data_IF_861585361032
#
_entry.id   IF_861585361032
#
_cell.length_a   1.000
_cell.length_b   1.000
_cell.length_c   1.000
_cell.angle_alpha   90.00
_cell.angle_beta   90.00
_cell.angle_gamma   90.00
#
_symmetry.space_group_name_H-M   'P 1'
#
loop_
_entity.id
_entity.type
_entity.pdbx_description
1 polymer ?
#
# COMPACT_ATOMS: atom_id res chain seq x y z
N UNK A 1 0.22 -13.21 33.58
CA UNK A 1 1.20 -13.76 32.93
C UNK A 1 1.21 -15.02 32.50
N UNK A 2 1.39 -15.39 31.29
CA UNK A 2 1.70 -16.78 30.06
C UNK A 2 2.67 -16.88 29.70
N UNK A 3 3.35 -18.00 30.53
CA UNK A 3 4.92 -18.41 30.60
C UNK A 3 4.96 -19.14 29.25
N UNK A 4 4.32 -20.07 28.74
CA UNK A 4 3.76 -20.52 27.61
C UNK A 4 3.95 -19.49 26.66
N UNK A 5 3.34 -18.13 25.97
CA UNK A 5 3.14 -17.44 25.44
C UNK A 5 4.70 -16.80 25.13
N UNK A 6 5.42 -16.39 26.61
CA UNK A 6 6.76 -15.76 26.68
C UNK A 6 7.67 -16.70 26.14
N UNK A 7 7.50 -17.91 25.98
CA UNK A 7 8.31 -18.72 25.40
C UNK A 7 8.49 -19.20 24.23
N UNK A 8 7.17 -19.05 23.53
CA UNK A 8 6.99 -19.14 22.53
C UNK A 8 7.34 -17.92 21.35
N UNK A 9 7.37 -16.90 22.18
CA UNK A 9 7.76 -15.18 21.24
C UNK A 9 9.14 -15.34 21.16
N UNK A 10 9.83 -15.76 23.12
CA UNK A 10 11.10 -15.79 22.55
C UNK A 10 11.62 -17.08 22.11
N UNK A 11 11.34 -18.44 21.69
CA UNK A 11 11.47 -18.90 20.10
C UNK A 11 11.07 -18.48 19.08
N UNK A 12 10.38 -18.07 18.97
CA UNK A 12 10.14 -16.88 17.55
C UNK A 12 11.48 -15.95 17.79
N UNK A 13 12.06 -14.98 18.14
CA UNK A 13 13.02 -13.90 17.88
C UNK A 13 14.17 -15.12 18.20
N UNK A 14 14.54 -15.81 18.48
CA UNK A 14 15.97 -16.74 18.27
C UNK A 14 16.07 -17.57 16.92
N UNK A 15 14.94 -18.26 16.42
CA UNK A 15 14.39 -18.80 15.03
C UNK A 15 14.96 -17.49 14.19
N UNK A 16 14.14 -16.94 14.06
CA UNK A 16 14.12 -15.27 12.75
C UNK A 16 15.73 -14.56 13.25
N UNK A 17 16.24 -14.42 14.01
CA UNK A 17 17.54 -13.92 14.89
C UNK A 17 18.39 -13.65 13.33
N UNK A 18 18.70 -14.79 12.37
CA UNK A 18 19.71 -14.26 11.49
C UNK A 18 18.92 -14.09 9.83
N UNK A 19 17.42 -14.32 10.35
CA UNK A 19 16.68 -13.88 8.76
C UNK A 19 15.87 -12.93 8.81
N UNK A 20 16.33 -12.08 9.82
CA UNK A 20 14.83 -10.58 9.74
C UNK A 20 15.50 -9.96 9.29
N UNK A 21 16.57 -9.35 8.67
CA UNK A 21 16.61 -8.32 7.65
C UNK A 21 15.30 -8.41 6.49
N UNK A 22 15.53 -9.48 5.48
CA UNK A 22 14.60 -9.26 4.52
C UNK A 22 12.71 -9.17 4.70
N UNK A 23 12.89 -9.64 5.97
CA UNK A 23 11.80 -9.72 6.53
C UNK A 23 10.95 -7.79 6.56
N UNK A 24 12.21 -7.57 7.59
CA UNK A 24 12.23 -6.14 7.85
C UNK A 24 11.80 -5.03 6.48
N UNK A 25 12.56 -5.40 5.50
CA UNK A 25 12.25 -4.65 4.17
C UNK A 25 10.99 -4.56 3.76
N UNK A 26 10.54 -6.04 3.97
CA UNK A 26 9.19 -5.85 3.62
C UNK A 26 7.93 -4.90 4.18
N UNK A 27 8.13 -5.26 5.61
CA UNK A 27 7.57 -5.01 6.86
C UNK A 27 7.34 -3.04 6.50
N UNK A 28 9.01 -2.51 5.83
CA UNK A 28 8.74 -1.04 5.78
C UNK A 28 7.81 -0.62 4.66
N UNK A 29 7.46 -1.42 3.83
CA UNK A 29 6.18 -1.02 2.50
C UNK A 29 5.25 -1.07 3.23
N UNK A 30 4.62 -1.90 4.07
CA UNK A 30 3.25 -1.94 4.60
C UNK A 30 2.54 -0.90 5.32
N UNK A 31 1.18 -0.28 4.63
CA UNK A 31 0.85 1.17 5.03
C UNK A 31 0.18 0.41 6.50
N UNK A 32 -0.10 1.57 7.39
CA UNK A 32 -1.25 0.73 8.29
C UNK A 32 -2.69 0.54 7.84
N UNK A 33 -2.53 -0.77 7.56
CA UNK A 33 -3.89 -1.86 7.01
C UNK A 33 -4.40 -2.18 8.14
N UNK A 34 -4.59 -1.39 9.54
CA UNK A 34 -5.32 -2.12 10.33
C UNK A 34 -6.59 -0.40 10.11
N UNK A 35 -5.82 0.45 9.84
CA UNK A 35 -6.77 1.67 9.47
C UNK A 35 -7.30 1.34 8.04
N UNK A 36 -6.90 1.09 7.15
CA UNK A 36 -7.20 0.65 5.52
C UNK A 36 -8.47 -0.15 5.82
N UNK A 37 -8.28 -1.35 6.62
CA UNK A 37 -9.73 -2.91 6.75
C UNK A 37 -10.52 -1.84 7.23
N UNK A 38 -10.29 -1.26 8.55
CA UNK A 38 -11.24 -0.24 9.76
C UNK A 38 -12.24 0.82 8.04
N UNK A 39 -11.63 0.89 7.62
CA UNK A 39 -12.35 1.98 6.18
C UNK A 39 -12.87 1.50 5.36
N UNK A 40 -12.31 0.03 5.08
CA UNK A 40 -13.24 -1.27 4.01
C UNK A 40 -14.68 -1.50 4.82
N UNK A 41 -14.70 -1.68 5.97
CA UNK A 41 -15.59 -2.35 7.12
C UNK A 41 -16.77 -0.76 6.76
N UNK A 42 -16.47 0.49 6.90
CA UNK A 42 -16.83 1.62 7.19
C UNK A 42 -17.76 1.85 5.49
N UNK A 43 -17.42 1.13 4.78
CA UNK A 43 -17.62 1.81 3.04
C UNK A 43 -16.98 2.75 2.96
N UNK A 44 -15.53 3.49 3.51
CA UNK A 44 -15.11 4.80 3.85
C UNK A 44 -13.75 4.85 2.49
N UNK A 45 -13.45 3.71 2.67
CA UNK A 45 -12.33 3.59 1.27
C UNK A 45 -12.27 4.91 0.41
N UNK A 46 -11.09 5.26 0.00
CA UNK A 46 -10.89 5.73 -1.08
C UNK A 46 -9.89 5.14 -2.02
N UNK A 47 -10.08 5.46 -3.49
CA UNK A 47 -9.27 4.76 -4.46
C UNK A 47 -8.29 4.99 -4.38
N UNK A 48 -7.20 6.03 -3.78
CA UNK A 48 -5.18 6.00 -3.11
C UNK A 48 -5.53 5.69 -2.08
N UNK A 49 -6.32 5.09 -1.40
CA UNK A 49 -6.06 3.99 0.05
C UNK A 49 -6.11 2.65 -0.51
N UNK A 50 -7.09 1.79 -1.65
CA UNK A 50 -6.81 0.95 -2.22
C UNK A 50 -5.25 0.26 -2.84
N UNK A 51 -4.91 1.85 -3.54
CA UNK A 51 -3.71 1.06 -3.98
C UNK A 51 -2.56 1.17 -3.05
N UNK A 52 -2.34 1.63 -1.51
CA UNK A 52 -1.70 1.87 -0.20
C UNK A 52 -2.15 0.17 -0.11
N UNK A 53 -3.79 -0.16 -0.20
CA UNK A 53 -3.63 -1.90 0.45
C UNK A 53 -3.01 -2.76 -0.27
N UNK A 54 -3.10 -2.51 -1.75
CA UNK A 54 -2.53 -3.27 -2.81
C UNK A 54 -1.40 -3.70 -2.64
N UNK A 55 -0.57 -2.27 -2.20
CA UNK A 55 1.19 -2.49 -2.55
C UNK A 55 1.18 -3.19 -0.83
N UNK A 56 0.47 -2.98 0.24
CA UNK A 56 0.73 -3.44 1.53
C UNK A 56 1.28 -5.44 1.37
N UNK A 57 -0.47 -5.62 0.58
CA UNK A 57 -0.40 -7.04 0.08
C UNK A 57 0.51 -8.07 -0.57
N UNK A 58 0.95 -7.38 -1.33
CA UNK A 58 2.29 -7.98 -2.19
C UNK A 58 3.40 -7.96 -1.12
N UNK A 59 4.02 -6.92 -0.39
CA UNK A 59 4.64 -7.29 1.03
C UNK A 59 4.02 -7.85 1.48
N UNK A 60 2.74 -8.07 1.90
CA UNK A 60 2.42 -8.95 2.83
C UNK A 60 2.59 -10.64 2.73
N UNK A 61 2.30 -10.72 1.32
CA UNK A 61 2.43 -12.13 0.36
C UNK A 61 4.04 -12.03 0.50
N UNK A 62 4.55 -11.75 0.62
CA UNK A 62 6.09 -12.12 0.41
C UNK A 62 6.79 -12.12 1.84
N UNK A 63 6.33 -11.49 3.25
CA UNK A 63 6.61 -11.72 4.28
C UNK A 63 6.04 -13.49 4.55
N UNK A 64 4.27 -13.39 4.26
CA UNK A 64 3.53 -15.35 4.56
C UNK A 64 4.44 -15.62 3.75
N UNK A 65 4.97 -15.92 2.44
CA UNK A 65 5.86 -16.84 1.79
C UNK A 65 7.52 -17.17 2.44
N UNK A 66 7.74 -16.28 3.03
CA UNK A 66 8.74 -16.38 3.81
C UNK A 66 8.58 -17.39 5.16
N UNK A 67 7.11 -16.61 6.18
CA UNK A 67 7.03 -17.62 7.47
C UNK A 67 6.21 -19.10 6.89
N UNK A 68 6.53 -19.22 5.80
CA UNK A 68 5.23 -20.92 5.17
C UNK A 68 6.47 -21.72 5.92
N UNK A 69 7.47 -21.28 6.37
CA UNK A 69 8.53 -22.13 6.66
C UNK A 69 8.99 -22.46 7.66
N UNK A 70 8.46 -21.31 8.78
CA UNK A 70 8.73 -21.50 10.08
C UNK A 70 7.49 -22.34 10.91
N UNK A 71 8.25 -22.66 12.08
CA UNK A 71 7.22 -23.59 12.71
C UNK A 71 6.32 -23.17 14.23
N UNK A 72 6.91 -21.53 14.60
CA UNK A 72 6.63 -20.67 15.57
C UNK A 72 5.16 -19.87 15.43
N UNK A 73 5.36 -19.62 14.40
CA UNK A 73 4.38 -18.38 13.47
C UNK A 73 3.40 -18.95 12.68
N UNK A 74 2.66 -19.38 12.62
CA UNK A 74 1.78 -19.49 11.34
C UNK A 74 1.24 -18.52 10.53
N UNK A 75 1.03 -18.37 9.51
CA UNK A 75 0.35 -17.33 8.80
C UNK A 75 -0.93 -17.82 8.56
N UNK A 76 -1.82 -16.80 8.52
CA UNK A 76 -3.77 -17.40 8.71
C UNK A 76 -3.56 -17.62 7.20
N UNK A 77 -3.28 -17.23 6.03
CA UNK A 77 -3.57 -17.95 5.03
C UNK A 77 -2.52 -18.33 4.55
N UNK A 78 -2.60 -19.20 3.05
CA UNK A 78 -1.51 -19.72 2.28
C UNK A 78 -1.08 -17.86 0.95
N UNK A 79 -0.01 -17.77 0.64
CA UNK A 79 0.37 -17.47 -0.38
C UNK A 79 -0.18 -16.72 -1.65
N UNK A 80 -0.83 -18.66 -1.87
CA UNK A 80 -1.78 -18.35 -2.89
C UNK A 80 -3.09 -17.96 -2.48
N UNK A 81 -3.66 -17.77 -1.45
CA UNK A 81 -4.88 -16.87 -1.13
C UNK A 81 -4.61 -15.39 -1.29
N UNK A 82 -3.64 -14.72 -0.88
CA UNK A 82 -3.40 -13.97 -0.98
C UNK A 82 -3.14 -13.11 -2.86
N UNK A 83 -2.49 -14.15 -3.10
CA UNK A 83 -2.53 -14.01 -4.74
C UNK A 83 -3.87 -14.05 -5.46
N UNK A 84 -4.92 -14.60 -4.88
CA UNK A 84 -6.11 -14.99 -5.34
C UNK A 84 -6.59 -12.98 -4.94
N UNK A 85 -6.92 -12.75 -3.97
CA UNK A 85 -7.00 -11.37 -3.53
C UNK A 85 -6.51 -10.28 -4.04
N UNK A 86 -5.08 -9.98 -4.14
CA UNK A 86 -3.96 -9.34 -5.48
C UNK A 86 -4.81 -9.34 -6.56
N UNK A 87 -5.11 -10.34 -7.36
CA UNK A 87 -5.52 -10.33 -8.39
C UNK A 87 -6.82 -10.00 -8.30
N UNK A 88 -8.05 -9.97 -7.62
CA UNK A 88 -9.41 -9.16 -7.56
C UNK A 88 -9.30 -8.15 -7.82
N UNK A 89 -8.10 -7.52 -6.79
CA UNK A 89 -8.10 -6.23 -6.62
C UNK A 89 -7.87 -5.45 -8.17
N UNK A 90 -6.88 -6.13 -8.44
CA UNK A 90 -5.86 -5.60 -9.98
C UNK A 90 -7.10 -5.97 -11.26
N UNK A 91 -7.55 -7.02 -11.05
CA UNK A 91 -8.88 -7.32 -12.16
C UNK A 91 -9.97 -6.39 -12.19
N UNK A 92 -10.23 -5.86 -11.26
CA UNK A 92 -11.80 -4.89 -11.27
C UNK A 92 -11.12 -3.27 -11.05
N UNK A 93 -10.01 -3.25 -10.89
CA UNK A 93 -9.95 -1.76 -11.07
C UNK A 93 -8.19 -1.42 -11.62
N UNK A 94 -8.29 -0.17 -12.36
CA UNK A 94 -7.11 0.17 -12.96
C UNK A 94 -6.05 1.35 -11.90
N UNK A 95 -5.05 0.61 -11.05
CA UNK A 95 -4.40 0.79 -9.95
C UNK A 95 -3.63 2.36 -10.42
N UNK A 96 -3.60 2.52 -11.67
CA UNK A 96 -2.77 3.59 -12.29
C UNK A 96 -3.60 5.15 -12.27
N UNK A 97 -4.65 4.81 -12.69
CA UNK A 97 -5.23 5.53 -12.17
C UNK A 97 -6.10 6.21 -11.01
N UNK A 98 -6.48 4.94 -10.31
CA UNK A 98 -7.43 4.94 -8.92
C UNK A 98 -6.38 5.44 -7.88
N UNK A 99 -5.09 5.67 -7.71
CA UNK A 99 -4.06 5.97 -6.93
C UNK A 99 -4.15 7.58 -6.86
N UNK A 100 -4.85 8.32 -7.40
CA UNK A 100 -4.38 9.71 -7.68
C UNK A 100 -5.72 10.08 -7.37
N UNK A 101 -6.82 9.66 -6.97
CA UNK A 101 -7.71 10.13 -7.06
C UNK A 101 -8.70 10.18 -5.23
N UNK A 102 -9.17 10.85 -4.31
CA UNK A 102 -10.19 10.58 -3.34
C UNK A 102 -11.66 10.03 -3.87
N UNK A 103 -12.39 9.57 -3.70
CA UNK A 103 -13.80 9.00 -4.48
C UNK A 103 -14.24 10.22 -4.88
N UNK A 104 -14.08 11.54 -3.87
CA UNK A 104 -15.34 12.31 -4.73
C UNK A 104 -14.86 13.46 -5.71
N UNK A 105 -13.17 13.28 -5.97
CA UNK A 105 -12.81 13.58 -6.90
C UNK A 105 -12.01 12.83 -8.36
N UNK A 106 -12.83 12.12 -8.37
CA UNK A 106 -12.40 10.93 -9.51
C UNK A 106 -13.45 11.11 -10.66
N UNK A 107 -12.66 11.77 -11.42
CA UNK A 107 -13.33 12.00 -13.19
C UNK A 107 -12.74 11.54 -13.83
N UNK A 108 -12.28 10.12 -13.85
CA UNK A 108 -11.68 9.49 -15.18
C UNK A 108 -12.27 8.16 -15.18
N UNK A 109 -12.46 7.24 -15.80
CA UNK A 109 -12.75 5.65 -15.15
C UNK A 109 -11.01 5.29 -14.95
N UNK A 110 -12.06 4.41 -13.70
CA UNK A 110 -11.06 3.67 -12.91
C UNK A 110 -11.47 2.09 -13.03
N UNK A 111 -12.73 1.52 -13.62
CA UNK A 111 -12.91 0.39 -13.65
C UNK A 111 -13.00 -0.26 -14.64
N UNK A 112 -11.67 -1.34 -14.48
CA UNK A 112 -11.39 -2.49 -15.61
C UNK A 112 -12.88 -3.07 -16.69
N UNK A 113 -12.57 -2.99 -17.48
CA UNK A 113 -13.51 -3.45 -18.61
C UNK A 113 -13.72 -5.17 -18.16
N UNK A 114 -15.61 -4.67 -18.45
CA UNK A 114 -15.83 -6.24 -18.14
C UNK A 114 -16.38 -6.32 -16.70
N UNK A 115 -15.89 -5.39 -15.74
CA UNK A 115 -16.68 -4.92 -14.26
C UNK A 115 -18.43 -4.39 -14.65
N UNK A 116 -18.53 -3.36 -15.43
CA UNK A 116 -19.75 -3.03 -15.19
C UNK A 116 -19.96 -2.99 -16.73
N UNK A 117 -21.26 -3.54 -16.84
CA UNK A 117 -21.49 -3.49 -18.83
C UNK A 117 -22.25 -1.74 -19.19
N UNK A 118 -22.35 -0.93 -18.08
CA UNK A 118 -22.86 0.23 -18.93
C UNK A 118 -21.88 1.21 -18.86
N UNK A 119 -20.71 0.98 -18.31
CA UNK A 119 -19.68 1.95 -17.80
C UNK A 119 -19.09 1.72 -19.73
N UNK A 120 -18.96 0.16 -19.93
CA UNK A 120 -18.14 -0.25 -21.04
C UNK A 120 -19.25 0.25 -22.04
N UNK A 121 -20.17 0.30 -22.21
CA UNK A 121 -21.12 0.61 -23.12
C UNK A 121 -20.78 2.02 -23.26
N UNK A 122 -21.23 2.74 -22.58
CA UNK A 122 -20.34 4.36 -22.43
C UNK A 122 -19.21 4.27 -23.17
N UNK A 123 -18.35 4.17 -22.76
CA UNK A 123 -17.03 3.71 -23.24
C UNK A 123 -16.81 3.31 -24.86
N UNK A 124 -17.33 2.42 -25.40
CA UNK A 124 -17.76 2.38 -26.61
C UNK A 124 -18.22 3.39 -27.02
N UNK A 125 -19.67 4.14 -27.11
CA UNK A 125 -20.55 4.70 -27.34
C UNK A 125 -19.24 6.48 -27.68
N UNK A 126 -18.46 6.42 -26.22
CA UNK A 126 -17.70 7.44 -26.79
C UNK A 126 -16.48 7.58 -27.80
N UNK A 127 -16.16 6.21 -27.79
CA UNK A 127 -14.76 5.87 -29.01
C UNK A 127 -15.61 6.09 -30.40
N UNK A 128 -16.88 5.71 -30.43
CA UNK A 128 -17.88 6.04 -31.37
C UNK A 128 -17.83 7.39 -31.84
N UNK A 129 -18.58 7.93 -30.79
CA UNK A 129 -18.09 9.43 -30.90
C UNK A 129 -16.70 9.99 -31.98
N UNK A 130 -16.02 9.45 -30.85
CA UNK A 130 -14.83 9.77 -31.14
C UNK A 130 -14.19 9.34 -32.83
N UNK A 131 -14.46 8.48 -33.68
CA UNK A 131 -14.28 8.07 -34.96
C UNK A 131 -14.96 9.14 -35.72
N UNK A 132 -16.08 9.42 -35.43
CA UNK A 132 -16.66 10.39 -36.12
C UNK A 132 -16.06 11.77 -36.38
N UNK A 133 -15.52 12.44 -34.83
CA UNK A 133 -14.58 13.47 -35.06
C UNK A 133 -12.87 12.91 -36.12
N UNK A 134 -12.42 11.89 -35.85
CA UNK A 134 -11.40 11.18 -36.79
C UNK A 134 -12.19 11.64 -38.38
N UNK A 135 -13.19 10.83 -38.84
CA UNK A 135 -13.47 10.99 -40.30
C UNK A 135 -14.01 12.86 -40.72
N UNK A 136 -14.09 13.42 -39.82
CA UNK A 136 -13.92 15.21 -40.13
C UNK A 136 -12.41 15.67 -40.08
N UNK A 137 -11.52 15.28 -39.28
CA UNK A 137 -10.49 15.26 -39.56
C UNK A 137 -9.57 14.41 -40.88
N UNK A 138 -10.09 13.65 -41.23
CA UNK A 138 -9.19 13.10 -42.06
C UNK A 138 -9.91 13.55 -43.57
N UNK A 139 -10.89 14.30 -43.89
CA UNK A 139 -12.06 15.06 -44.67
C UNK A 139 -11.02 16.23 -44.60
N UNK A 140 -11.05 16.72 -43.98
CA UNK A 140 -9.78 18.14 -43.69
C UNK A 140 -8.38 18.07 -44.22
N UNK A 141 -7.91 16.87 -43.96
CA UNK A 141 -6.48 16.50 -44.04
C UNK A 141 -6.69 15.93 -46.08
N UNK A 142 -7.67 15.14 -46.59
CA UNK A 142 -7.23 15.24 -47.98
C UNK A 142 -7.50 16.53 -48.78
N UNK A 143 -7.47 17.93 -48.01
CA UNK A 143 -7.42 18.62 -48.88
C UNK A 143 -6.05 19.02 -48.77
N UNK A 144 -5.66 18.97 -47.64
CA UNK A 144 -3.84 19.67 -47.26
C UNK A 144 -2.88 18.69 -47.72
N UNK A 145 -3.24 17.74 -48.61
CA UNK A 145 -2.52 16.56 -49.82
C UNK A 145 -1.14 16.12 -48.54
N UNK A 146 -1.43 16.02 -46.98
CA UNK A 146 -0.40 15.36 -46.39
C UNK A 146 -0.62 13.86 -45.79
N UNK A 147 0.25 13.29 -45.44
CA UNK A 147 -0.32 11.79 -44.88
C UNK A 147 -0.24 12.02 -43.38
N UNK A 148 0.60 13.14 -43.24
CA UNK A 148 0.61 13.31 -41.54
C UNK A 148 -0.26 14.03 -40.78
N UNK A 149 -0.95 13.21 -39.97
CA UNK A 149 -2.36 13.12 -38.87
C UNK A 149 -2.08 14.33 -38.35
N UNK A 150 -1.04 15.02 -37.79
CA UNK A 150 -0.45 15.84 -36.66
C UNK A 150 -0.94 17.69 -37.37
N UNK A 151 -0.99 17.45 -38.71
CA UNK A 151 -1.35 18.64 -39.41
C UNK A 151 -2.79 19.32 -38.91
N UNK A 152 -3.94 18.19 -38.73
CA UNK A 152 -5.16 18.66 -38.35
C UNK A 152 -5.33 17.60 -36.42
N UNK A 153 -5.21 18.99 -35.58
CA UNK A 153 -5.55 18.22 -34.29
C UNK A 153 -6.79 18.57 -34.16
N UNK A 154 -7.57 17.23 -33.32
CA UNK A 154 -8.56 16.91 -32.31
C UNK A 154 -8.23 17.45 -30.88
N UNK A 155 -8.86 18.95 -30.72
CA UNK A 155 -8.81 19.01 -29.26
C UNK A 155 -10.11 19.47 -28.64
N UNK A 156 -9.83 19.31 -27.35
CA UNK A 156 -11.26 19.50 -26.10
C UNK A 156 -11.14 20.82 -25.35
N UNK A 157 -12.02 21.68 -25.69
CA UNK A 157 -11.84 22.33 -24.25
C UNK A 157 -13.11 22.55 -22.91
N UNK A 158 -13.09 22.75 -21.96
CA UNK A 158 -14.07 22.55 -21.35
C UNK A 158 -15.55 23.31 -21.47
N UNK A 159 -14.92 24.64 -21.84
CA UNK A 159 -15.98 25.69 -22.93
C UNK A 159 -16.70 25.43 -23.98
N UNK A 160 -15.89 24.96 -24.80
CA UNK A 160 -15.84 25.08 -26.19
C UNK A 160 -16.23 24.16 -27.21
N UNK A 161 -16.19 22.51 -25.88
CA UNK A 161 -16.08 21.28 -26.49
C UNK A 161 -15.18 20.94 -27.60
N UNK A 162 -15.35 19.83 -27.88
CA UNK A 162 -14.34 19.75 -29.66
C UNK A 162 -14.25 20.67 -30.95
N UNK A 163 -13.13 20.68 -31.16
CA UNK A 163 -12.95 21.45 -32.41
C UNK A 163 -11.68 20.74 -33.24
N UNK A 164 -11.49 21.39 -34.13
CA UNK A 164 -10.50 20.98 -35.13
C UNK A 164 -9.43 21.95 -34.71
N UNK A 165 -8.19 22.02 -34.81
CA UNK A 165 -6.85 22.66 -35.35
C UNK A 165 -5.61 22.40 -36.35
N UNK A 166 -5.85 23.77 -36.44
CA UNK A 166 -4.16 23.91 -38.16
C UNK A 166 -3.86 25.18 -37.79
N UNK A 167 -2.88 25.19 -38.30
CA UNK A 167 -2.17 26.35 -38.51
C UNK A 167 -2.91 26.92 -39.45
N UNK A 168 -2.25 28.76 -39.30
CA UNK A 168 -3.29 29.84 -39.89
C UNK A 168 -2.53 29.68 -41.63
N UNK A 169 -1.21 29.14 -41.76
CA UNK A 169 -0.85 29.06 -43.08
C UNK A 169 -1.49 27.99 -43.82
N UNK A 170 -1.83 26.63 -43.08
CA UNK A 170 -2.06 25.32 -43.26
C UNK A 170 -3.95 25.65 -43.96
N UNK A 171 -4.34 26.50 -43.06
CA UNK A 171 -5.76 26.79 -43.16
C UNK A 171 -6.45 27.62 -44.69
N UNK A 172 -5.07 28.47 -44.87
CA UNK A 172 -4.99 29.52 -45.93
C UNK A 172 -4.79 28.70 -47.21
N UNK A 173 -4.13 27.74 -47.20
CA UNK A 173 -3.56 27.01 -48.65
C UNK A 173 -5.06 26.20 -48.99
N UNK A 174 -6.05 25.66 -47.97
CA UNK A 174 -6.88 24.83 -48.53
C UNK A 174 -8.24 25.83 -48.28
N UNK A 175 -8.23 26.84 -47.88
CA UNK A 175 -9.24 27.35 -47.97
C UNK A 175 -10.49 27.81 -48.53
N UNK A 176 -10.31 27.59 -49.90
CA UNK A 176 -10.93 27.56 -50.89
C UNK A 176 -11.66 26.62 -51.84
N UNK A 177 -11.01 25.43 -51.99
CA UNK A 177 -11.66 24.38 -51.94
C UNK A 177 -12.12 23.32 -50.86
N UNK A 178 -11.93 23.93 -49.56
CA UNK A 178 -12.59 23.55 -48.80
C UNK A 178 -14.03 23.94 -48.37
N UNK A 179 -14.15 25.35 -48.69
CA UNK A 179 -15.54 26.08 -48.48
C UNK A 179 -16.80 25.21 -49.00
N UNK A 180 -16.17 24.70 -50.39
CA UNK A 180 -17.19 24.64 -51.29
C UNK A 180 -17.27 22.98 -50.82
N UNK A 181 -16.70 22.09 -50.06
CA UNK A 181 -16.68 20.80 -49.99
C UNK A 181 -17.64 20.78 -49.07
N UNK A 182 -18.15 19.07 -48.49
CA UNK A 182 -19.35 18.82 -47.75
C UNK A 182 -18.82 17.28 -47.61
N UNK A 183 -19.44 17.00 -46.18
CA UNK A 183 -19.04 15.24 -45.39
C UNK A 183 -20.22 15.14 -45.23
N UNK A 184 -20.63 13.86 -45.43
CA UNK A 184 -21.70 12.79 -44.90
C UNK A 184 -21.42 11.92 -43.88
N UNK A 185 -22.01 12.07 -42.53
CA UNK A 185 -21.32 11.25 -41.41
C UNK A 185 -22.68 10.88 -41.02
N UNK A 186 -23.05 9.49 -40.52
CA UNK A 186 -24.39 8.96 -40.46
C UNK A 186 -25.31 9.60 -41.02
N UNK A 187 -25.17 9.64 -42.64
CA UNK A 187 -26.71 10.28 -43.56
C UNK A 187 -26.94 11.92 -42.87
N UNK A 188 -25.97 12.24 -42.44
CA UNK A 188 -26.46 13.62 -42.26
C UNK A 188 -25.33 14.69 -42.89
N UNK A 189 -25.99 15.82 -43.82
CA UNK A 189 -24.58 16.32 -45.03
C UNK A 189 -24.18 17.47 -44.07
N UNK A 190 -23.19 18.09 -43.73
CA UNK A 190 -22.88 18.81 -43.59
C UNK A 190 -21.41 19.65 -44.27
N UNK A 191 -21.97 20.78 -44.52
CA UNK A 191 -21.31 21.59 -45.98
C UNK A 191 -20.64 22.83 -44.37
N UNK A 192 -18.94 22.60 -45.24
CA UNK A 192 -18.39 23.55 -44.75
C UNK A 192 -18.53 25.39 -45.07
N UNK A 193 -19.08 25.53 -45.53
CA UNK A 193 -19.82 26.98 -45.97
C UNK A 193 -20.24 27.35 -44.13
N UNK A 194 -20.84 26.28 -43.60
CA UNK A 194 -21.98 26.20 -42.52
C UNK A 194 -20.82 26.51 -40.88
N UNK A 195 -19.82 25.90 -41.46
CA UNK A 195 -18.74 25.68 -40.46
C UNK A 195 -18.36 27.02 -39.90
N UNK A 196 -18.59 27.28 -38.03
CA UNK A 196 -17.55 28.37 -37.27
C UNK A 196 -16.28 28.43 -37.45
N UNK A 197 -15.33 29.17 -38.24
CA UNK A 197 -14.23 29.53 -38.49
C UNK A 197 -13.33 30.18 -37.38
N UNK A 198 -12.83 30.06 -36.16
CA UNK A 198 -12.19 31.28 -35.32
C UNK A 198 -10.92 30.86 -35.45
N UNK A 199 -10.07 32.07 -36.09
CA UNK A 199 -9.00 32.44 -36.89
C UNK A 199 -7.87 33.19 -35.33
N UNK A 200 -7.07 32.48 -34.80
CA UNK A 200 -6.23 32.89 -33.93
C UNK A 200 -4.80 33.38 -34.54
N UNK A 201 -3.78 33.68 -33.65
CA UNK A 201 -2.62 34.49 -34.14
C UNK A 201 -1.86 33.63 -35.17
N UNK A 202 -1.60 31.89 -34.28
CA UNK A 202 -0.98 31.10 -35.35
C UNK A 202 -1.56 29.87 -35.95
N UNK A 203 -3.27 29.88 -35.08
CA UNK A 203 -3.79 28.56 -35.27
C UNK A 203 -5.39 29.30 -35.44
N UNK A 204 -6.19 28.25 -36.53
CA UNK A 204 -7.82 28.16 -36.82
C UNK A 204 -7.75 27.19 -36.07
N UNK A 205 -9.38 27.20 -34.87
CA UNK A 205 -10.09 26.53 -34.78
C UNK A 205 -11.48 26.36 -35.61
N UNK A 206 -11.76 25.31 -35.80
CA UNK A 206 -12.91 24.96 -36.74
C UNK A 206 -13.80 24.31 -35.68
N UNK A 207 -15.17 24.85 -36.24
CA UNK A 207 -16.42 24.02 -34.93
C UNK A 207 -17.68 23.86 -36.25
N UNK A 208 -18.45 22.98 -36.09
CA UNK A 208 -19.26 22.31 -36.91
C UNK A 208 -20.56 22.11 -35.73
N UNK A 209 -21.55 21.66 -36.47
CA UNK A 209 -22.95 21.07 -35.66
C UNK A 209 -22.45 19.90 -34.79
N UNK A 210 -21.70 19.01 -36.13
CA UNK A 210 -21.38 18.08 -35.90
C UNK A 210 -20.09 18.11 -34.39
N UNK A 211 -19.14 18.43 -34.19
CA UNK A 211 -18.34 18.47 -32.98
C UNK A 211 -19.36 19.02 -31.87
N UNK A 212 -20.25 19.90 -31.91
CA UNK A 212 -21.35 20.22 -30.50
C UNK A 212 -21.61 18.90 -30.42
N UNK A 213 -22.33 18.88 -31.52
CA UNK A 213 -23.33 17.56 -30.81
C UNK A 213 -22.98 16.18 -30.27
N UNK A 214 -21.24 16.27 -30.87
CA UNK A 214 -20.37 15.40 -30.30
C UNK A 214 -20.07 15.67 -28.58
N UNK A 215 -19.69 16.53 -28.19
CA UNK A 215 -19.39 17.51 -27.44
C UNK A 215 -20.40 17.31 -26.21
N UNK A 216 -21.43 17.34 -26.50
CA UNK A 216 -22.85 17.26 -26.04
C UNK A 216 -22.86 15.74 -25.11
N UNK A 217 -22.77 14.65 -26.08
CA UNK A 217 -22.91 13.77 -25.80
C UNK A 217 -21.97 12.81 -25.25
N UNK A 218 -20.72 13.43 -25.68
CA UNK A 218 -19.61 13.11 -24.96
C UNK A 218 -19.04 13.19 -23.54
N UNK A 219 -19.48 14.70 -23.78
CA UNK A 219 -19.84 15.24 -21.83
C UNK A 219 -20.74 14.46 -21.10
N UNK A 220 -22.15 13.97 -21.70
CA UNK A 220 -22.90 13.31 -20.78
C UNK A 220 -22.71 12.09 -20.46
N UNK A 221 -22.14 11.49 -21.38
CA UNK A 221 -21.35 9.87 -21.36
C UNK A 221 -20.17 9.84 -20.07
N UNK A 222 -19.27 10.94 -20.11
CA UNK A 222 -18.47 11.08 -18.94
C UNK A 222 -18.68 11.19 -17.82
N UNK A 223 -19.50 12.49 -17.50
CA UNK A 223 -20.60 12.92 -16.47
C UNK A 223 -21.21 11.10 -15.94
N UNK A 224 -21.77 10.37 -16.57
CA UNK A 224 -22.64 9.23 -16.26
C UNK A 224 -21.54 8.44 -15.58
N UNK A 225 -20.53 8.10 -16.84
CA UNK A 225 -19.13 7.39 -16.14
C UNK A 225 -18.74 7.76 -14.85
N UNK A 226 -18.42 8.58 -14.59
CA UNK A 226 -18.01 9.37 -13.30
C UNK A 226 -19.13 8.84 -12.10
N UNK A 227 -20.08 8.83 -12.26
CA UNK A 227 -21.01 8.80 -11.38
C UNK A 227 -20.92 7.21 -11.27
N UNK A 228 -21.16 6.64 -12.13
CA UNK A 228 -21.07 4.73 -11.97
C UNK A 228 -19.76 4.71 -11.38
N UNK A 229 -18.68 4.92 -11.52
CA UNK A 229 -17.16 4.74 -11.07
C UNK A 229 -17.46 4.92 -9.50
N UNK A 230 -18.17 6.02 -9.25
CA UNK A 230 -17.70 6.03 -7.82
C UNK A 230 -18.90 5.02 -6.97
N UNK A 231 -20.33 4.60 -7.44
CA UNK A 231 -20.65 3.54 -6.94
C UNK A 231 -20.32 2.39 -7.00
N UNK A 232 -20.11 1.88 -7.94
CA UNK A 232 -19.34 0.56 -8.35
C UNK A 232 -17.96 0.06 -7.38
N UNK A 233 -17.59 0.83 -7.48
CA UNK A 233 -16.34 1.46 -6.71
C UNK A 233 -16.92 0.87 -4.90
N UNK A 234 -18.10 1.70 -4.49
CA UNK A 234 -18.34 1.24 -3.08
C UNK A 234 -19.04 -0.05 -2.78
N UNK A 235 -19.56 -0.33 -4.58
CA UNK A 235 -20.15 -2.11 -4.45
C UNK A 235 -19.21 -3.09 -4.25
N UNK A 236 -17.89 -2.80 -5.18
CA UNK A 236 -16.98 -3.84 -5.03
C UNK A 236 -15.89 -4.11 -3.87
N UNK A 237 -15.78 -2.25 -3.20
CA UNK A 237 -15.70 -2.61 -1.53
C UNK A 237 -16.00 -2.90 -0.72
N UNK A 238 -17.36 -3.19 -0.61
CA UNK A 238 -18.55 -3.93 0.02
C UNK A 238 -18.35 -5.62 -0.39
N UNK A 239 -18.07 -5.54 -1.03
CA UNK A 239 -17.87 -7.28 -2.02
C UNK A 239 -16.40 -7.90 -1.26
N UNK A 240 -15.43 -6.97 -1.26
CA UNK A 240 -14.17 -7.17 -0.54
C UNK A 240 -14.20 -7.60 1.15
N UNK A 241 -14.56 -6.43 1.52
CA UNK A 241 -15.24 -6.53 3.15
C UNK A 241 -15.89 -7.68 3.25
N UNK A 242 -17.08 -8.61 2.69
CA UNK A 242 -17.92 -9.18 2.98
C UNK A 242 -17.09 -10.61 2.54
N UNK A 243 -15.88 -10.68 1.43
CA UNK A 243 -15.24 -11.98 1.34
C UNK A 243 -13.72 -12.05 2.13
N UNK A 244 -13.56 -10.91 2.54
CA UNK A 244 -11.95 -11.07 2.94
C UNK A 244 -12.01 -10.30 4.28
N UNK A 245 -12.80 -9.59 4.92
CA UNK A 245 -12.84 -8.65 6.65
C UNK A 245 -12.04 -9.48 7.36
N UNK A 246 -12.59 -10.79 7.52
CA UNK A 246 -11.35 -12.20 8.30
C UNK A 246 -10.47 -12.03 7.89
N UNK A 247 -9.77 -12.30 6.82
CA UNK A 247 -8.51 -12.35 6.18
C UNK A 247 -8.02 -11.19 6.69
N UNK A 248 -8.29 -10.11 6.44
CA UNK A 248 -7.18 -8.93 6.97
C UNK A 248 -7.86 -8.72 8.24
N UNK A 249 -8.58 -8.40 9.22
CA UNK A 249 -8.03 -8.93 10.52
C UNK A 249 -7.03 -9.74 11.35
N UNK A 250 -6.94 -11.31 10.50
CA UNK A 250 -5.66 -12.09 11.36
C UNK A 250 -4.80 -11.38 10.50
N UNK A 251 -4.45 -11.03 9.23
CA UNK A 251 -3.33 -10.31 8.53
C UNK A 251 -2.94 -9.00 9.62
N UNK A 252 -3.64 -8.10 10.13
CA UNK A 252 -3.31 -7.14 10.64
C UNK A 252 -2.72 -7.41 12.25
N UNK A 253 -3.37 -8.83 12.59
CA UNK A 253 -2.60 -9.40 14.12
C UNK A 253 -1.18 -10.03 13.87
N UNK A 254 -1.13 -10.88 12.63
CA UNK A 254 0.33 -11.34 11.89
C UNK A 254 1.18 -10.90 12.06
N UNK A 255 1.04 -9.85 11.40
CA UNK A 255 2.07 -8.62 10.47
C UNK A 255 2.53 -7.59 12.22
N UNK A 256 1.47 -7.46 13.30
CA UNK A 256 1.83 -6.77 14.34
C UNK A 256 2.86 -7.81 15.13
N UNK A 257 2.63 -9.21 14.81
CA UNK A 257 3.17 -9.75 16.18
C UNK A 257 4.90 -10.20 15.32
N UNK A 258 4.83 -10.15 13.76
CA UNK A 258 5.73 -10.44 12.82
C UNK A 258 6.76 -9.05 13.58
N UNK A 259 6.27 -7.84 12.85
CA UNK A 259 6.54 -6.65 13.34
C UNK A 259 7.69 -6.35 14.72
N UNK A 260 6.63 -6.58 15.49
CA UNK A 260 7.08 -6.77 17.28
C UNK A 260 8.36 -7.76 17.34
N UNK A 261 8.32 -9.13 16.98
CA UNK A 261 9.66 -9.70 16.88
C UNK A 261 10.67 -9.57 16.32
N UNK A 262 10.86 -8.80 14.74
CA UNK A 262 11.68 -8.49 14.62
C UNK A 262 12.23 -7.12 15.07
N UNK A 263 11.58 -6.16 15.52
CA UNK A 263 11.60 -5.12 16.42
C UNK A 263 12.40 -5.43 17.66
N UNK A 264 12.28 -6.74 18.52
CA UNK A 264 13.14 -7.16 19.78
C UNK A 264 14.31 -7.96 19.02
N UNK A 265 14.48 -8.10 18.27
CA UNK A 265 15.88 -8.84 17.10
C UNK A 265 16.87 -7.83 17.40
N UNK A 266 15.90 -6.57 16.16
CA UNK A 266 16.56 -5.61 16.28
C UNK A 266 17.66 -5.08 17.28
N UNK A 267 16.57 -4.62 18.09
CA UNK A 267 16.79 -4.35 19.74
C UNK A 267 17.75 -5.28 20.70
N UNK A 268 17.84 -6.44 20.32
CA UNK A 268 18.79 -7.64 20.98
C UNK A 268 20.18 -7.45 20.16
N UNK A 269 20.19 -7.07 19.08
CA UNK A 269 21.23 -6.73 18.51
C UNK A 269 22.35 -6.14 18.30
N UNK A 270 21.52 -4.90 18.48
CA UNK A 270 22.23 -3.35 18.55
C UNK A 270 22.97 -3.63 20.04
N UNK A 271 22.04 -3.95 20.95
CA UNK A 271 22.74 -3.76 22.54
C UNK A 271 23.05 -5.30 23.02
N UNK A 272 23.53 -6.06 22.18
CA UNK A 272 23.99 -7.66 22.83
C UNK A 272 23.49 -7.96 24.36
N UNK A 273 22.07 -8.03 24.02
CA UNK A 273 20.91 -8.83 24.57
C UNK A 273 21.04 -10.36 24.44
N UNK A 274 20.85 -11.28 25.80
CA UNK A 274 20.71 -12.46 25.85
C UNK A 274 19.11 -12.74 26.10
N UNK A 275 19.10 -14.28 25.40
CA UNK A 275 18.08 -14.58 25.44
C UNK A 275 17.38 -15.07 27.16
N UNK A 276 16.83 -14.57 28.04
CA UNK A 276 16.38 -15.10 28.85
C UNK A 276 16.12 -16.56 28.96
N UNK A 277 16.46 -17.12 29.77
CA UNK A 277 15.91 -18.93 30.27
C UNK A 277 14.67 -19.04 31.50
N UNK A 278 13.76 -19.24 30.79
CA UNK A 278 12.47 -19.50 31.80
C UNK A 278 12.30 -20.67 32.43
N UNK A 279 12.54 -20.81 33.82
CA UNK A 279 12.27 -22.33 34.25
C UNK A 279 10.98 -22.36 34.91
N UNK A 280 10.66 -23.30 35.17
CA UNK A 280 9.39 -23.83 36.48
C UNK A 280 9.95 -24.51 37.64
N UNK A 281 9.68 -23.46 38.32
CA UNK A 281 9.63 -24.33 39.63
C UNK A 281 8.72 -25.05 40.09
N UNK A 282 9.26 -25.88 41.38
CA UNK A 282 7.81 -26.07 42.35
C UNK A 282 7.28 -25.45 43.12
N UNK A 283 5.91 -25.98 43.98
CA UNK A 283 5.56 -25.13 44.63
C UNK A 283 5.73 -24.11 45.69
N UNK A 284 5.82 -22.50 45.65
CA UNK A 284 6.26 -21.73 46.77
C UNK A 284 8.10 -21.91 46.67
N UNK A 285 8.79 -22.13 45.01
CA UNK A 285 10.15 -21.93 45.10
C UNK A 285 10.22 -21.29 43.95
N UNK A 286 10.93 -19.70 43.84
CA UNK A 286 10.87 -18.47 42.93
C UNK A 286 12.43 -18.21 42.99
N UNK A 287 13.14 -17.96 41.76
CA UNK A 287 14.38 -17.57 41.69
C UNK A 287 14.75 -17.04 40.87
N UNK A 288 15.49 -15.81 41.13
CA UNK A 288 16.04 -14.95 39.71
C UNK A 288 17.49 -15.12 40.10
N UNK A 289 17.81 -15.45 39.10
CA UNK A 289 19.39 -15.29 38.54
C UNK A 289 19.90 -14.58 37.25
N UNK A 290 20.21 -13.73 37.47
CA UNK A 290 20.88 -12.36 36.65
C UNK A 290 22.78 -12.29 36.57
N UNK A 291 23.11 -12.60 35.31
CA UNK A 291 24.60 -12.51 35.69
C UNK A 291 24.96 -11.12 34.44
N UNK A 292 26.17 -10.81 34.94
CA UNK A 292 26.27 -9.32 33.94
C UNK A 292 24.75 -8.33 34.21
N UNK A 293 23.85 -8.05 34.58
CA UNK A 293 22.60 -7.35 34.62
C UNK A 293 22.72 -6.15 34.53
N UNK A 294 22.61 -5.43 33.12
CA UNK A 294 22.53 -4.38 32.72
C UNK A 294 21.39 -3.62 32.50
N UNK A 295 21.18 -2.31 33.00
CA UNK A 295 19.99 -1.38 32.85
C UNK A 295 20.22 -0.70 31.09
N UNK A 296 18.89 -1.36 30.28
CA UNK A 296 18.76 -0.85 28.94
C UNK A 296 19.13 0.83 28.77
N UNK A 297 17.67 1.41 29.84
CA UNK A 297 18.09 2.66 29.39
C UNK A 297 19.19 4.04 29.62
N UNK A 298 20.00 3.65 30.96
CA UNK A 298 21.42 4.17 31.44
C UNK A 298 22.41 3.74 30.56
N UNK A 299 22.69 2.43 30.27
CA UNK A 299 23.29 1.86 29.39
C UNK A 299 22.89 2.50 27.73
N UNK A 300 22.04 2.73 27.59
CA UNK A 300 22.32 3.77 25.88
C UNK A 300 22.16 4.91 26.13
N UNK A 301 22.34 5.43 26.83
CA UNK A 301 22.56 6.96 27.33
C UNK A 301 24.33 6.79 27.34
N UNK A 302 24.66 7.60 26.07
CA UNK A 302 26.15 7.65 25.85
C UNK A 302 27.15 8.60 27.16
N UNK A 303 26.27 9.30 27.17
CA UNK A 303 26.61 10.67 28.28
C UNK A 303 27.36 10.32 29.49
N UNK A 304 26.42 9.00 30.46
CA UNK A 304 26.92 8.97 31.83
C UNK A 304 28.25 7.98 31.35
N UNK A 305 28.77 8.05 30.99
CA UNK A 305 30.13 7.01 30.82
C UNK A 305 30.01 5.47 30.42
N UNK A 306 30.70 4.30 31.35
CA UNK A 306 30.77 3.43 31.19
C UNK A 306 30.36 2.64 31.81
N UNK A 307 29.25 1.71 31.67
CA UNK A 307 28.38 1.24 32.43
C UNK A 307 28.88 -0.26 33.61
N UNK A 308 28.67 0.06 34.37
CA UNK A 308 28.97 -1.46 35.03
C UNK A 308 28.33 -2.54 35.67
N UNK A 309 27.96 -3.55 34.81
CA UNK A 309 26.96 -4.62 34.87
C UNK A 309 27.13 -4.76 36.72
N UNK A 310 26.00 -6.02 36.92
CA UNK A 310 25.98 -6.36 38.22
C UNK A 310 25.58 -7.88 38.15
N UNK A 311 25.86 -8.50 38.96
CA UNK A 311 25.26 -9.75 39.50
C UNK A 311 23.74 -9.62 40.32
N UNK A 312 22.81 -10.37 40.16
CA UNK A 312 21.30 -10.59 41.02
C UNK A 312 20.99 -11.89 41.09
N UNK A 313 21.37 -12.74 42.21
CA UNK A 313 20.89 -13.95 42.86
C UNK A 313 20.06 -13.76 44.16
N UNK A 314 18.32 -14.23 43.67
CA UNK A 314 17.35 -14.33 44.52
C UNK A 314 16.86 -15.68 44.52
N UNK A 315 16.47 -16.32 45.81
CA UNK A 315 15.96 -17.43 45.79
C UNK A 315 16.28 -18.55 46.00
N UNK A 316 15.97 -19.65 46.10
CA UNK A 316 16.62 -21.31 46.66
C UNK A 316 17.50 -21.46 44.89
N UNK A 317 19.08 -21.53 45.46
CA UNK A 317 19.86 -21.88 44.50
C UNK A 317 20.10 -23.43 43.78
N UNK A 318 19.55 -24.20 44.55
CA UNK A 318 19.70 -25.76 44.76
C UNK A 318 19.04 -26.16 42.62
N UNK A 319 18.88 -25.51 41.97
CA UNK A 319 17.73 -26.27 40.88
C UNK A 319 18.92 -25.50 39.62
N UNK A 320 19.94 -24.25 39.66
CA UNK A 320 20.23 -23.58 38.78
C UNK A 320 21.78 -24.11 38.66
N UNK A 321 22.19 -24.33 39.97
CA UNK A 321 23.90 -24.53 40.60
C UNK A 321 24.15 -25.82 40.18
N UNK A 322 23.68 -27.21 39.53
CA UNK A 322 24.37 -28.30 39.41
C UNK A 322 24.58 -28.26 38.09
N UNK A 323 23.97 -27.54 36.97
CA UNK A 323 24.20 -27.25 35.42
C UNK A 323 25.80 -26.29 35.08
N UNK A 324 25.70 -25.16 35.61
CA UNK A 324 26.58 -24.54 35.75
C UNK A 324 27.34 -24.34 36.94
N UNK A 325 27.86 -24.94 38.10
CA UNK A 325 28.97 -24.55 38.89
C UNK A 325 30.30 -25.12 38.31
N UNK A 326 30.65 -25.40 37.02
CA UNK A 326 32.01 -25.66 36.34
C UNK A 326 32.68 -23.69 35.57
N UNK A 327 31.43 -23.27 35.58
CA UNK A 327 31.81 -22.14 34.69
C UNK A 327 31.60 -20.45 34.84
N UNK A 328 30.69 -20.52 36.30
CA UNK A 328 30.59 -19.26 36.76
C UNK A 328 31.83 -18.72 37.98
N UNK A 329 32.81 -18.11 37.06
CA UNK A 329 33.27 -17.39 38.10
C UNK A 329 33.16 -15.80 38.43
N UNK A 330 32.48 -15.98 39.57
CA UNK A 330 32.07 -14.50 40.54
C UNK A 330 32.84 -13.69 40.58
N UNK A 331 33.39 -12.55 39.37
CA UNK A 331 33.92 -11.42 39.46
C UNK A 331 34.59 -10.63 40.49
N UNK A 332 33.98 -10.33 40.99
CA UNK A 332 33.30 -9.23 41.94
C UNK A 332 32.91 -9.70 43.50
N UNK A 333 33.63 -9.71 44.07
CA UNK A 333 33.69 -9.85 45.33
C UNK A 333 33.51 -9.83 46.85
N UNK A 334 33.00 -9.20 47.44
CA UNK A 334 33.17 -10.19 49.07
C UNK A 334 32.18 -11.23 48.93
N UNK A 335 33.17 -12.35 49.57
CA UNK A 335 31.84 -13.34 49.93
C UNK A 335 31.03 -13.47 50.32
N UNK A 336 29.89 -12.97 50.14
CA UNK A 336 28.40 -13.22 51.04
C UNK A 336 28.68 -14.34 50.97
N UNK A 337 29.00 -15.12 52.54
CA UNK A 337 28.95 -16.32 52.93
C UNK A 337 27.72 -17.17 52.82
N UNK A 338 27.73 -18.06 51.52
CA UNK A 338 26.73 -18.62 51.24
C UNK A 338 26.51 -20.10 51.70
N UNK A 339 26.35 -20.12 53.02
CA UNK A 339 25.56 -20.81 53.91
C UNK A 339 24.32 -21.22 53.83
N UNK A 340 23.93 -21.69 53.12
CA UNK A 340 22.27 -22.38 52.93
C UNK A 340 21.16 -21.92 53.43
N UNK A 341 21.52 -20.24 53.34
CA UNK A 341 20.57 -19.28 53.37
C UNK A 341 19.55 -19.08 52.27
N UNK A 342 18.37 -18.58 52.15
CA UNK A 342 17.10 -18.71 50.70
C UNK A 342 17.52 -16.92 50.86
N UNK A 343 18.03 -16.30 50.20
CA UNK A 343 17.85 -15.18 50.07
C UNK A 343 16.48 -14.77 49.15
N UNK A 344 15.33 -13.63 50.05
CA UNK A 344 14.17 -13.55 49.22
C UNK A 344 14.33 -11.76 48.91
N UNK A 345 15.13 -11.30 49.12
CA UNK A 345 15.42 -9.50 49.30
C UNK A 345 16.25 -9.14 49.09
N UNK A 346 17.00 -8.40 48.38
CA UNK A 346 18.13 -7.47 48.98
C UNK A 346 17.77 -5.88 48.78
N UNK A 347 18.40 -5.50 49.83
CA UNK A 347 18.10 -4.15 50.47
C UNK A 347 19.54 -3.28 49.55
N UNK A 348 19.05 -2.22 48.69
CA UNK A 348 19.97 -1.50 47.92
C UNK A 348 20.05 -0.03 48.83
N UNK A 349 21.39 0.67 49.65
CA UNK A 349 20.97 1.72 49.95
C UNK A 349 22.68 2.27 49.61
N UNK A 350 22.97 3.37 49.28
CA UNK A 350 24.13 4.13 48.85
C UNK A 350 24.07 5.24 48.45
N UNK A 351 25.19 6.21 48.43
CA UNK A 351 24.76 8.16 48.24
C UNK A 351 24.22 8.51 46.71
N UNK A 352 22.82 9.35 46.94
CA UNK A 352 22.21 9.47 46.00
C UNK A 352 23.49 9.93 44.67
N UNK A 353 23.65 9.25 43.66
CA UNK A 353 24.88 9.39 42.37
C UNK A 353 25.39 8.39 42.22
N UNK A 354 25.44 7.46 42.81
CA UNK A 354 26.53 6.44 42.98
C UNK A 354 25.58 5.18 42.15
#
# INVERSE_FOLDING_TARGET
KDSKEILRRLALSKELYDYHAPIENELANIYDIERLTRRIKLNRLHPFELNYLYDSLLSIKEVVTFMENYKFITPPCSSTDLTLFIQSIDSTFDLSISGKYMLKDVEVNMISEGINTQIDELNTQNDILYSKLELLRNHILSYVKSDDVNYVGINRLDKEGFFLTLTKNRFNLIKQEIMTSHLIVDDELYLFKDFTIKIQTNSVKIFCKLTEDISDKYVHNLRKIIELNKLVFKEKIAEFEKKFAILLEELVQFIAEVDLTVSNIKTAKKYNYSCPKIVKTKENENFIELIDLRHPIIEANEEQGIYVPNDIILGELSLASKEYKDNVIIKNSNPINMNNNKMHGVLLYGINSS
#
